data_IF_482874086071
#
_entry.id   IF_482874086071
#
_cell.length_a   1.000
_cell.length_b   1.000
_cell.length_c   1.000
_cell.angle_alpha   90.00
_cell.angle_beta   90.00
_cell.angle_gamma   90.00
#
_symmetry.space_group_name_H-M   'P 1'
#
loop_
_entity.id
_entity.type
_entity.pdbx_description
1 polymer ?
#
# COMPACT_ATOMS: atom_id res chain seq x y z
N UNK A 1 15.46 -30.88 -40.10
CA UNK A 1 15.68 -29.87 -39.96
C UNK A 1 15.68 -29.98 -38.71
N UNK A 2 17.52 -28.54 -38.57
CA UNK A 2 17.21 -27.60 -36.74
C UNK A 2 16.49 -26.76 -36.56
N UNK A 3 16.27 -26.65 -35.16
CA UNK A 3 15.38 -25.75 -35.06
C UNK A 3 16.31 -24.22 -34.19
N UNK A 4 16.21 -22.81 -34.97
CA UNK A 4 17.01 -21.92 -34.84
C UNK A 4 16.82 -20.97 -33.72
N UNK A 5 16.81 -21.73 -31.98
CA UNK A 5 16.68 -21.32 -31.26
C UNK A 5 17.66 -19.68 -30.48
N UNK A 6 16.84 -19.10 -30.21
CA UNK A 6 17.39 -17.75 -29.54
C UNK A 6 17.91 -17.71 -28.45
N UNK A 7 19.35 -17.67 -28.17
CA UNK A 7 19.90 -17.78 -26.93
C UNK A 7 19.65 -16.55 -25.93
N UNK A 8 18.81 -15.76 -26.67
CA UNK A 8 19.22 -14.69 -25.80
C UNK A 8 17.41 -14.11 -25.37
N UNK A 9 16.38 -14.74 -26.25
CA UNK A 9 14.97 -15.03 -25.87
C UNK A 9 15.02 -15.83 -24.65
N UNK A 10 16.04 -16.80 -24.47
CA UNK A 10 16.02 -18.25 -23.69
C UNK A 10 15.95 -18.05 -22.29
N UNK A 11 17.46 -17.38 -22.15
CA UNK A 11 18.15 -16.36 -21.07
C UNK A 11 17.05 -15.34 -20.52
N UNK A 12 16.56 -14.55 -21.35
CA UNK A 12 15.49 -13.52 -20.83
C UNK A 12 14.37 -14.44 -20.09
N UNK A 13 13.72 -15.49 -20.62
CA UNK A 13 13.13 -16.04 -20.20
C UNK A 13 13.08 -16.53 -19.04
N UNK A 14 14.25 -17.29 -19.06
CA UNK A 14 14.61 -18.07 -17.37
C UNK A 14 14.96 -16.77 -16.23
N UNK A 15 15.60 -15.55 -16.94
CA UNK A 15 15.20 -14.66 -16.02
C UNK A 15 14.04 -14.20 -15.16
N UNK A 16 12.98 -13.98 -15.82
CA UNK A 16 11.75 -13.57 -15.47
C UNK A 16 10.93 -14.73 -14.71
N UNK A 17 11.49 -16.12 -15.05
CA UNK A 17 11.10 -16.98 -14.37
C UNK A 17 11.63 -17.02 -12.80
N UNK A 18 12.88 -16.99 -12.95
CA UNK A 18 13.58 -16.91 -11.49
C UNK A 18 12.70 -15.64 -10.43
N UNK A 19 12.50 -14.50 -11.62
CA UNK A 19 12.03 -13.16 -10.47
C UNK A 19 10.88 -13.60 -10.30
N UNK A 20 10.10 -14.29 -10.89
CA UNK A 20 8.73 -14.74 -10.72
C UNK A 20 8.71 -16.05 -9.09
N UNK A 21 9.27 -16.69 -9.08
CA UNK A 21 9.21 -17.32 -8.60
C UNK A 21 10.21 -16.75 -7.10
N UNK A 22 11.02 -15.87 -7.40
CA UNK A 22 11.44 -15.02 -6.17
C UNK A 22 10.24 -14.03 -5.17
N UNK A 23 9.53 -13.50 -6.58
CA UNK A 23 8.62 -12.72 -5.87
C UNK A 23 7.04 -13.38 -5.31
N UNK A 24 7.23 -14.94 -5.61
CA UNK A 24 5.72 -16.11 -5.27
C UNK A 24 6.46 -15.96 -3.66
N UNK A 25 7.78 -16.33 -3.57
CA UNK A 25 8.09 -16.41 -2.56
C UNK A 25 8.33 -15.53 -0.97
N UNK A 26 8.88 -13.92 -1.50
CA UNK A 26 8.31 -13.19 -1.07
C UNK A 26 7.14 -13.08 -0.56
N UNK A 27 6.31 -12.76 -1.39
CA UNK A 27 4.77 -13.03 -1.06
C UNK A 27 4.24 -13.97 -0.13
N UNK A 28 4.84 -15.45 -0.26
CA UNK A 28 4.45 -15.87 1.22
C UNK A 28 5.19 -15.72 2.52
N UNK A 29 6.37 -15.23 2.21
CA UNK A 29 7.23 -14.51 3.60
C UNK A 29 6.51 -13.25 4.57
N UNK A 30 6.35 -12.20 3.12
CA UNK A 30 6.52 -10.63 3.83
C UNK A 30 5.09 -11.02 3.60
N UNK A 31 4.06 -11.68 2.99
CA UNK A 31 2.78 -11.20 2.39
C UNK A 31 2.56 -10.19 1.32
N UNK A 32 2.27 -9.35 1.69
CA UNK A 32 2.24 -7.82 0.33
C UNK A 32 3.57 -7.19 -0.05
N UNK A 33 4.33 -7.04 -1.29
CA UNK A 33 5.18 -6.26 -1.28
C UNK A 33 5.14 -4.89 -0.93
N UNK A 34 6.50 -4.44 -0.82
CA UNK A 34 6.70 -3.37 -0.35
C UNK A 34 5.66 -1.94 -1.69
N UNK A 35 6.32 -2.27 -2.95
CA UNK A 35 5.62 -1.67 -3.60
C UNK A 35 4.12 -1.33 -3.57
N UNK A 36 3.08 -2.65 -3.02
CA UNK A 36 1.84 -2.44 -2.92
C UNK A 36 1.87 -1.95 -1.35
N UNK A 37 2.18 -2.12 -0.55
CA UNK A 37 2.05 -1.34 0.69
C UNK A 37 2.38 -0.11 0.98
N UNK A 38 2.82 1.07 -0.08
CA UNK A 38 3.42 2.06 -0.28
C UNK A 38 2.47 2.88 -1.19
N UNK A 39 1.68 2.00 -1.41
CA UNK A 39 0.29 2.49 -2.54
C UNK A 39 -0.24 2.32 -1.78
N UNK A 40 -0.80 1.68 -0.82
CA UNK A 40 -2.16 1.42 -0.13
C UNK A 40 -1.74 2.68 1.65
N UNK A 41 -0.38 2.47 1.93
CA UNK A 41 -0.37 3.76 2.91
C UNK A 41 -0.62 5.81 1.76
N UNK A 42 -0.21 5.28 1.26
CA UNK A 42 -0.74 6.54 0.27
C UNK A 42 -2.17 7.33 -0.01
N UNK A 43 -2.90 5.92 -0.03
CA UNK A 43 -4.01 6.08 -0.55
C UNK A 43 -4.89 6.58 0.77
N UNK A 44 -4.40 5.61 1.91
CA UNK A 44 -5.05 5.91 3.26
C UNK A 44 -4.66 7.30 3.86
N UNK A 45 -3.19 8.17 3.86
CA UNK A 45 -3.18 9.16 3.80
C UNK A 45 -3.93 10.20 3.08
N UNK A 46 -4.28 10.04 1.86
CA UNK A 46 -4.62 10.71 1.47
C UNK A 46 -6.23 10.98 1.71
N UNK A 47 -7.12 9.52 1.93
CA UNK A 47 -8.07 9.44 2.47
C UNK A 47 -8.55 10.11 3.91
N UNK A 48 -7.35 9.92 4.91
CA UNK A 48 -7.81 10.47 6.42
C UNK A 48 -7.41 11.95 6.00
N UNK A 49 -6.27 12.77 5.32
CA UNK A 49 -6.47 14.44 4.65
C UNK A 49 -7.84 14.85 4.39
N UNK A 50 -8.55 14.01 3.42
CA UNK A 50 -9.58 14.11 2.70
C UNK A 50 -11.02 14.28 3.77
N UNK A 51 -10.79 13.14 4.93
CA UNK A 51 -12.08 12.98 5.65
C UNK A 51 -11.76 14.09 6.77
N UNK A 52 -10.73 14.31 7.45
CA UNK A 52 -10.05 15.64 8.12
C UNK A 52 -10.77 17.10 7.43
N UNK A 53 -10.04 17.52 6.42
CA UNK A 53 -10.77 18.45 5.81
C UNK A 53 -12.35 18.78 5.66
N UNK A 54 -13.13 17.64 5.67
CA UNK A 54 -14.11 17.35 5.33
C UNK A 54 -14.90 17.52 6.60
N UNK A 55 -14.63 17.83 8.14
CA UNK A 55 -14.76 17.20 9.46
C UNK A 55 -15.77 18.55 9.85
N UNK A 56 -17.13 18.65 9.60
CA UNK A 56 -17.91 19.47 10.23
C UNK A 56 -18.07 19.20 11.72
N UNK A 57 -16.97 20.15 12.26
CA UNK A 57 -16.93 20.04 13.87
C UNK A 57 -15.58 20.42 14.50
N UNK A 58 -14.58 20.84 13.56
CA UNK A 58 -13.12 21.21 14.18
C UNK A 58 -13.14 22.31 14.03
N UNK A 59 -14.02 22.96 13.32
CA UNK A 59 -13.85 24.78 13.36
C UNK A 59 -14.27 25.81 14.97
N UNK A 60 -13.74 26.28 14.95
CA UNK A 60 -13.62 27.13 16.32
C UNK A 60 -14.72 27.22 17.10
N UNK A 61 -15.95 27.24 16.00
CA UNK A 61 -17.16 27.61 17.00
C UNK A 61 -17.79 26.12 17.13
N UNK A 62 -17.08 25.15 17.50
CA UNK A 62 -17.46 23.89 18.16
C UNK A 62 -16.83 23.54 19.18
N UNK A 63 -16.17 24.37 20.66
CA UNK A 63 -15.97 23.84 21.60
C UNK A 63 -17.31 24.24 22.37
N UNK A 64 -17.95 22.88 22.55
CA UNK A 64 -18.63 22.92 23.46
C UNK A 64 -18.09 22.77 25.00
N UNK A 65 -17.90 23.31 25.43
CA UNK A 65 -17.26 23.63 26.83
C UNK A 65 -16.79 22.45 27.84
N UNK A 66 -16.45 21.54 28.39
CA UNK A 66 -16.32 20.70 29.05
C UNK A 66 -16.73 21.01 30.43
N UNK A 67 -18.04 20.67 30.85
CA UNK A 67 -18.87 20.96 31.69
C UNK A 67 -18.09 19.66 32.24
N UNK A 68 -17.48 19.95 33.47
CA UNK A 68 -16.85 19.11 34.34
C UNK A 68 -18.13 18.37 35.68
N UNK A 69 -18.87 17.35 35.79
CA UNK A 69 -19.72 16.62 36.34
C UNK A 69 -19.57 17.49 38.19
N UNK A 70 -20.59 18.03 38.61
CA UNK A 70 -20.75 18.71 39.74
C UNK A 70 -20.20 17.72 40.52
N UNK A 71 -18.92 17.75 41.82
CA UNK A 71 -18.73 17.00 43.14
C UNK A 71 -19.80 17.29 43.78
N UNK A 72 -20.45 16.13 44.09
CA UNK A 72 -21.30 16.13 45.44
C UNK A 72 -21.85 14.96 45.07
#
# INVERSE_FOLDING_TARGET
MAEIVNLRQRRKALEREARERQAAENRRLFGRPKAERRVEEARRTTEAERHEGHRLGSGPDNEMPDEKPPER
#
